data_IF_256905765447
#
_entry.id   IF_256905765447
#
_cell.length_a   1.000
_cell.length_b   1.000
_cell.length_c   1.000
_cell.angle_alpha   90.00
_cell.angle_beta   90.00
_cell.angle_gamma   90.00
#
_symmetry.space_group_name_H-M   'P 1'
#
loop_
_entity.id
_entity.type
_entity.pdbx_description
1 polymer ?
#
# COMPACT_ATOMS: atom_id res chain seq x y z
N UNK A 1 -2.60 -5.40 -5.70
CA UNK A 1 -2.36 -4.14 -4.11
C UNK A 1 -1.72 -5.59 -2.95
N UNK A 2 -0.59 -5.18 -2.39
CA UNK A 2 0.27 -5.83 -1.53
C UNK A 2 0.11 -4.66 -0.31
N UNK A 3 -0.55 -4.90 1.10
CA UNK A 3 -0.76 -3.49 1.57
C UNK A 3 0.21 -3.82 2.64
N UNK A 4 1.13 -3.01 3.14
CA UNK A 4 2.25 -3.45 4.54
C UNK A 4 1.76 -2.34 5.19
N UNK A 5 2.10 -2.36 6.63
CA UNK A 5 2.18 -1.72 8.18
C UNK A 5 3.34 -1.52 8.85
N UNK A 6 3.95 -0.77 9.52
CA UNK A 6 4.31 -0.81 10.53
C UNK A 6 4.16 0.24 11.52
N UNK A 7 4.59 0.42 12.42
CA UNK A 7 3.65 1.16 13.91
C UNK A 7 2.36 0.97 14.57
N UNK A 8 2.08 1.60 15.27
CA UNK A 8 1.21 1.28 16.73
C UNK A 8 -0.19 2.36 15.42
N UNK A 9 -1.31 1.59 15.13
CA UNK A 9 -2.20 2.11 14.91
C UNK A 9 -2.22 1.73 13.14
N UNK A 10 -0.89 1.45 12.35
CA UNK A 10 -0.83 1.17 11.26
C UNK A 10 -1.87 0.53 10.30
N UNK A 11 -1.81 -0.97 11.14
CA UNK A 11 -2.67 -2.12 10.68
C UNK A 11 -4.26 -1.42 10.68
N UNK A 12 -4.27 -0.85 11.51
CA UNK A 12 -6.44 -0.06 11.23
C UNK A 12 -6.44 0.76 10.21
N UNK A 13 -5.28 1.55 9.32
CA UNK A 13 -5.34 2.49 8.59
C UNK A 13 -4.79 1.83 7.63
N UNK A 14 -4.16 0.94 7.25
CA UNK A 14 -4.18 -0.19 5.73
C UNK A 14 -5.30 -0.83 5.79
N UNK A 15 -6.09 -1.54 6.81
CA UNK A 15 -6.93 -2.18 6.59
C UNK A 15 -8.43 -0.96 5.86
N UNK A 16 -8.65 -0.12 6.60
CA UNK A 16 -9.83 1.03 5.51
C UNK A 16 -9.33 1.05 4.75
N UNK A 17 -7.80 1.60 3.65
CA UNK A 17 -7.48 1.79 2.70
C UNK A 17 -7.37 0.71 1.82
N UNK A 18 -7.33 -1.02 2.39
CA UNK A 18 -7.21 -2.09 1.26
C UNK A 18 -9.34 -2.11 1.15
N UNK A 19 -9.72 -2.18 2.23
CA UNK A 19 -11.24 -1.60 2.10
C UNK A 19 -11.87 -1.11 0.85
N UNK A 20 -11.04 0.03 0.76
CA UNK A 20 -11.32 1.05 0.07
C UNK A 20 -10.78 0.62 -1.68
N UNK A 21 -9.85 0.50 -1.69
CA UNK A 21 -9.41 0.17 -2.58
C UNK A 21 -10.08 -1.47 -3.13
N UNK A 22 -10.90 -2.32 -2.42
CA UNK A 22 -11.50 -3.36 -2.85
C UNK A 22 -12.81 -3.45 -3.29
N UNK A 23 -13.60 -1.82 -2.83
CA UNK A 23 -14.79 -1.50 -3.46
C UNK A 23 -14.65 -1.02 -4.52
N UNK A 24 -13.23 -0.81 -4.83
CA UNK A 24 -13.28 0.22 -6.26
C UNK A 24 -12.88 -0.84 -7.40
N UNK A 25 -12.62 -2.38 -6.65
CA UNK A 25 -12.44 -3.42 -7.57
C UNK A 25 -10.66 -4.19 -7.77
N UNK A 26 -9.71 -3.40 -6.65
CA UNK A 26 -8.70 -3.79 -6.51
C UNK A 26 -8.80 -5.23 -5.77
N UNK A 27 -8.12 -5.78 -6.50
CA UNK A 27 -7.58 -7.35 -5.36
C UNK A 27 -6.56 -6.79 -4.50
N UNK A 28 -6.47 -6.91 -2.91
CA UNK A 28 -5.73 -6.21 -2.54
C UNK A 28 -5.29 -7.32 -1.05
N UNK A 29 -4.03 -8.37 -1.37
CA UNK A 29 -3.58 -8.83 0.04
C UNK A 29 -2.87 -7.96 1.37
N UNK A 30 -3.35 -7.78 2.31
CA UNK A 30 -2.64 -7.60 3.42
C UNK A 30 -1.97 -8.27 4.57
N UNK A 31 -0.86 -7.89 4.73
CA UNK A 31 -0.28 -8.51 5.34
C UNK A 31 -0.54 -8.63 6.91
N UNK A 32 -0.24 -9.63 7.31
CA UNK A 32 -0.86 -9.65 8.82
C UNK A 32 0.53 -9.97 9.73
N UNK A 33 -0.02 -10.05 10.95
CA UNK A 33 1.87 -9.84 12.09
C UNK A 33 2.75 -8.78 12.06
N UNK A 34 3.50 -8.96 12.79
CA UNK A 34 4.37 -7.71 13.43
C UNK A 34 6.13 -7.74 12.61
N UNK A 35 6.17 -8.30 10.99
CA UNK A 35 6.99 -8.25 10.40
C UNK A 35 7.98 -6.80 9.89
N UNK A 36 9.14 -6.39 10.10
CA UNK A 36 9.71 -5.46 9.26
C UNK A 36 9.20 -5.11 7.69
N UNK A 37 9.45 -4.24 7.98
CA UNK A 37 9.04 -3.39 6.17
C UNK A 37 9.64 -4.40 5.01
N UNK A 38 11.14 -4.36 5.85
CA UNK A 38 12.15 -4.94 4.85
C UNK A 38 11.67 -6.84 4.10
N UNK A 39 10.81 -7.47 5.86
CA UNK A 39 10.24 -8.51 5.53
C UNK A 39 8.86 -8.43 4.69
N UNK A 40 8.17 -7.86 4.69
CA UNK A 40 6.83 -7.73 4.38
C UNK A 40 7.34 -7.03 2.84
N UNK A 41 8.14 -6.31 2.42
CA UNK A 41 8.51 -6.03 1.21
C UNK A 41 9.13 -7.49 0.00
N UNK A 42 9.65 -7.90 1.08
CA UNK A 42 10.22 -9.76 0.16
C UNK A 42 8.60 -10.26 0.28
N UNK A 43 7.83 -10.19 0.73
CA UNK A 43 6.80 -11.34 0.63
C UNK A 43 6.24 -10.60 -0.64
N UNK A 44 6.19 -9.09 -0.19
CA UNK A 44 5.27 -8.62 -1.78
C UNK A 44 5.77 -8.87 -2.85
N UNK A 45 7.52 -9.04 -2.95
CA UNK A 45 7.85 -9.18 -4.06
C UNK A 45 7.29 -10.64 -4.90
N UNK A 46 7.25 -11.72 -3.61
CA UNK A 46 7.13 -12.97 -3.87
C UNK A 46 5.82 -13.29 -4.28
N UNK A 47 5.16 -12.09 -3.44
CA UNK A 47 3.48 -12.61 -4.17
C UNK A 47 2.70 -12.13 -5.32
N UNK A 48 3.84 -11.59 -6.22
CA UNK A 48 3.45 -11.60 -7.88
C UNK A 48 2.63 -10.46 -7.87
N UNK A 49 2.36 -9.49 -6.48
CA UNK A 49 1.75 -8.05 -6.66
C UNK A 49 2.67 -6.72 -8.00
N UNK A 50 1.40 -6.40 -8.45
CA UNK A 50 1.89 -5.56 -9.25
C UNK A 50 2.59 -4.33 -8.53
N UNK A 51 1.40 -3.63 -7.64
CA UNK A 51 1.33 -2.33 -6.80
C UNK A 51 1.65 -3.11 -5.26
N UNK A 52 2.53 -2.00 -4.08
CA UNK A 52 2.59 -2.05 -3.07
C UNK A 52 1.81 -0.76 -2.00
N UNK A 53 1.11 -1.07 -1.18
CA UNK A 53 1.06 0.44 -0.62
C UNK A 53 1.88 0.17 0.97
N UNK A 54 2.29 1.20 1.50
CA UNK A 54 3.34 1.22 2.80
C UNK A 54 2.45 2.41 3.51
N UNK A 55 2.08 1.96 5.19
CA UNK A 55 1.82 2.84 6.29
C UNK A 55 2.66 2.53 7.37
N UNK A 56 3.63 3.57 7.49
CA UNK A 56 4.60 3.64 8.49
C UNK A 56 4.12 4.76 9.17
N UNK A 57 4.78 4.93 10.12
CA UNK A 57 4.72 6.38 11.06
C UNK A 57 4.77 7.56 10.59
N UNK A 58 5.41 7.66 9.48
CA UNK A 58 5.59 9.07 8.96
C UNK A 58 4.27 9.15 8.07
N UNK A 59 4.07 8.48 7.79
CA UNK A 59 2.51 8.72 6.57
C UNK A 59 0.92 8.41 7.55
N UNK A 60 1.15 7.34 8.70
CA UNK A 60 0.01 7.99 9.81
C UNK A 60 0.19 9.23 10.27
N UNK A 61 1.33 10.18 11.04
CA UNK A 61 1.48 11.58 11.32
C UNK A 61 0.74 12.06 10.48
N UNK A 62 1.18 11.79 8.81
CA UNK A 62 1.03 13.02 8.03
C UNK A 62 0.01 12.69 6.88
N UNK A 63 -0.95 11.51 7.62
CA UNK A 63 -2.16 11.69 6.61
C UNK A 63 -2.30 11.13 5.42
N UNK A 64 -0.91 10.29 4.60
CA UNK A 64 -0.14 10.21 3.77
C UNK A 64 -0.19 8.27 3.58
N UNK A 65 -0.05 7.88 2.28
CA UNK A 65 0.50 6.66 2.28
C UNK A 65 1.35 6.32 1.19
N UNK A 66 2.45 5.61 0.75
CA UNK A 66 3.35 5.27 0.27
C UNK A 66 2.72 4.22 -0.70
N UNK A 67 2.81 4.56 -2.12
CA UNK A 67 2.78 3.46 -3.27
C UNK A 67 3.52 3.29 -3.89
N UNK A 68 3.94 2.25 -4.35
CA UNK A 68 5.12 1.67 -5.55
C UNK A 68 4.71 0.95 -5.97
N UNK A 69 5.19 1.13 -7.38
CA UNK A 69 5.23 0.18 -8.17
C UNK A 69 5.92 -0.98 -8.33
N UNK A 70 5.57 -2.46 -8.32
CA UNK A 70 6.49 -3.61 -7.98
C UNK A 70 7.50 -3.59 -9.41
N UNK A 71 6.61 -3.34 -10.76
CA UNK A 71 7.07 -3.24 -12.05
C UNK A 71 8.10 -2.22 -12.35
N UNK A 72 8.32 -0.77 -11.41
CA UNK A 72 8.78 -0.11 -11.62
C UNK A 72 8.62 1.15 -12.50
N UNK A 73 7.95 0.82 -13.48
CA UNK A 73 7.66 1.71 -14.00
C UNK A 73 6.85 3.18 -13.84
N UNK A 74 6.26 3.52 -12.27
CA UNK A 74 5.82 4.52 -11.62
C UNK A 74 6.73 4.86 -11.00
N UNK A 75 7.76 4.00 -10.60
CA UNK A 75 8.09 4.14 -9.19
C UNK A 75 7.81 4.43 -7.77
N UNK A 76 8.23 5.06 -7.02
CA UNK A 76 7.87 5.48 -5.83
C UNK A 76 7.10 6.43 -5.41
N UNK A 77 6.01 6.62 -4.81
CA UNK A 77 5.37 7.62 -4.19
C UNK A 77 4.77 8.09 -3.38
N UNK A 78 4.57 9.43 -2.41
CA UNK A 78 4.01 9.17 -0.92
C UNK A 78 2.80 10.49 -1.59
N UNK A 79 1.69 9.82 -1.41
CA UNK A 79 1.09 10.74 -1.93
C UNK A 79 -0.33 10.69 -0.32
N UNK A 80 -1.00 11.86 -0.67
CA UNK A 80 -2.27 12.05 0.38
C UNK A 80 -3.39 11.02 0.05
N UNK A 81 -3.64 10.54 1.68
CA UNK A 81 -4.71 9.72 1.62
C UNK A 81 -5.87 9.51 0.57
N UNK A 82 -6.51 10.35 0.37
CA UNK A 82 -7.39 10.93 -0.51
C UNK A 82 -7.43 10.68 -1.72
N UNK A 83 -5.60 10.89 -2.27
CA UNK A 83 -5.33 10.51 -3.19
C UNK A 83 -5.13 9.35 -3.76
N UNK A 84 -5.04 7.91 -3.17
CA UNK A 84 -4.58 6.51 -3.27
C UNK A 84 -5.41 5.74 -4.05
N UNK A 85 -6.64 6.07 -4.05
CA UNK A 85 -7.50 5.12 -5.05
C UNK A 85 -7.11 5.93 -6.70
N UNK A 86 -7.11 7.24 -6.74
CA UNK A 86 -7.36 7.97 -7.89
C UNK A 86 -5.90 7.73 -8.52
N UNK A 87 -4.91 7.72 -7.91
CA UNK A 87 -3.02 7.37 -8.24
C UNK A 87 -3.33 5.80 -8.76
N UNK A 88 -3.77 4.73 -8.16
CA UNK A 88 -3.48 3.63 -8.52
C UNK A 88 -4.45 3.40 -9.34
N UNK A 89 -5.43 3.66 -9.36
CA UNK A 89 -6.55 3.45 -10.70
C UNK A 89 -5.64 3.98 -11.97
N UNK A 90 -5.15 5.63 -12.10
CA UNK A 90 -4.12 5.48 -13.20
C UNK A 90 -2.94 4.37 -13.36
N UNK A 91 -2.15 4.22 -12.45
CA UNK A 91 -1.53 3.57 -12.57
C UNK A 91 -1.37 2.14 -13.33
N UNK A 92 -3.02 1.95 -12.96
CA UNK A 92 -3.47 0.22 -13.52
C UNK A 92 -3.91 0.48 -15.18
N UNK A 93 -4.42 1.81 -15.70
CA UNK A 93 -4.67 1.75 -16.62
C UNK A 93 -3.51 2.64 -17.88
N UNK A 94 -2.31 2.43 -16.94
CA UNK A 94 -1.65 3.59 -18.10
C UNK A 94 -0.56 2.05 -19.00
#
# INVERSE_FOLDING_TARGET
VYAMHQGEGADLQVMKYAQALRAQGFNVMQHSGYQSLKAQMKKADNSGARFALIVAQDELANGTVTLKDMNGAHGQQTVAAEDLTPTLQQWKNA
#
